data_IF_530882300156
#
_entry.id   IF_530882300156
#
_cell.length_a   1.000
_cell.length_b   1.000
_cell.length_c   1.000
_cell.angle_alpha   90.00
_cell.angle_beta   90.00
_cell.angle_gamma   90.00
#
_symmetry.space_group_name_H-M   'P 1'
#
loop_
_entity.id
_entity.type
_entity.pdbx_description
1 polymer ?
#
# COMPACT_ATOMS: atom_id res chain seq x y z
N UNK A 1 -17.17 0.43 16.51
CA UNK A 1 -16.11 -0.87 17.45
C UNK A 1 -16.91 -1.75 16.65
N UNK A 2 -17.78 -2.78 16.85
CA UNK A 2 -18.38 -3.88 16.78
C UNK A 2 -17.46 -4.11 15.03
N UNK A 3 -17.46 -3.03 14.03
CA UNK A 3 -17.13 -4.38 13.20
C UNK A 3 -15.66 -4.15 13.17
N UNK A 4 -15.01 -3.54 13.65
CA UNK A 4 -13.44 -3.74 13.80
C UNK A 4 -13.34 -5.19 14.26
N UNK A 5 -14.17 -5.31 15.29
CA UNK A 5 -13.78 -6.92 16.35
C UNK A 5 -14.19 -8.21 14.66
N UNK A 6 -15.63 -7.44 14.38
CA UNK A 6 -15.91 -8.66 13.48
C UNK A 6 -15.04 -9.11 12.45
N UNK A 7 -14.20 -8.40 11.46
CA UNK A 7 -13.49 -8.42 10.84
C UNK A 7 -12.12 -8.85 11.00
N UNK A 8 -11.88 -8.85 12.25
CA UNK A 8 -10.49 -9.23 12.78
C UNK A 8 -10.99 -11.03 13.63
N UNK A 9 -11.82 -11.28 13.52
CA UNK A 9 -12.77 -12.52 14.17
C UNK A 9 -12.67 -13.02 12.40
N UNK A 10 -13.18 -12.45 10.80
CA UNK A 10 -13.18 -13.07 9.99
C UNK A 10 -11.50 -13.40 9.46
N UNK A 11 -11.05 -12.69 9.93
CA UNK A 11 -9.31 -12.78 9.76
C UNK A 11 -9.03 -13.79 10.34
N UNK A 12 -9.19 -13.93 11.95
CA UNK A 12 -9.02 -15.45 12.62
C UNK A 12 -9.34 -16.55 12.33
N UNK A 13 -10.05 -16.69 11.81
CA UNK A 13 -11.23 -17.54 11.61
C UNK A 13 -10.62 -17.92 9.74
N UNK A 14 -10.39 -17.40 8.92
CA UNK A 14 -9.49 -17.80 8.02
C UNK A 14 -7.89 -18.45 8.06
N UNK A 15 -6.84 -17.64 9.01
CA UNK A 15 -6.25 -18.32 9.31
C UNK A 15 -6.23 -19.62 9.91
N UNK A 16 -7.07 -19.43 11.41
CA UNK A 16 -7.24 -21.05 11.59
C UNK A 16 -7.88 -22.19 10.56
N UNK A 17 -8.38 -21.86 9.13
CA UNK A 17 -8.83 -22.83 8.39
C UNK A 17 -8.02 -22.69 7.12
N UNK A 18 -6.68 -22.39 6.85
CA UNK A 18 -5.82 -22.42 6.06
C UNK A 18 -6.67 -21.66 4.81
N UNK A 19 -7.61 -20.79 5.13
CA UNK A 19 -8.17 -19.84 3.88
C UNK A 19 -7.22 -18.49 3.95
N UNK A 20 -7.36 -18.42 2.78
CA UNK A 20 -7.28 -16.75 2.01
C UNK A 20 -7.82 -15.88 1.07
N UNK A 21 -8.65 -15.60 1.25
CA UNK A 21 -9.97 -15.40 0.78
C UNK A 21 -10.49 -13.77 1.09
N UNK A 22 -11.04 -13.26 -0.08
CA UNK A 22 -11.05 -11.58 0.30
C UNK A 22 -12.97 -11.92 0.51
N UNK A 23 -12.94 -11.88 2.06
CA UNK A 23 -14.68 -11.43 2.44
C UNK A 23 -14.90 -9.56 2.74
N UNK A 24 -16.04 -9.59 2.57
CA UNK A 24 -16.97 -8.23 2.86
C UNK A 24 -17.48 -8.79 4.11
N UNK A 25 -16.91 -7.53 4.92
CA UNK A 25 -17.50 -7.84 6.00
C UNK A 25 -19.09 -6.44 5.95
N UNK A 26 -18.74 -5.81 5.52
CA UNK A 26 -19.54 -4.46 5.15
C UNK A 26 -20.57 -4.63 3.87
N UNK A 27 -20.95 -5.61 3.77
CA UNK A 27 -22.38 -6.60 3.02
C UNK A 27 -23.29 -5.92 2.69
N UNK A 28 -24.04 -4.96 4.12
CA UNK A 28 -24.76 -4.10 4.07
C UNK A 28 -25.16 -3.02 3.59
N UNK A 29 -23.95 -2.36 3.37
CA UNK A 29 -23.74 -1.03 2.61
C UNK A 29 -22.83 -1.47 1.50
N UNK A 30 -21.69 -2.27 1.29
CA UNK A 30 -21.40 -2.43 -0.05
C UNK A 30 -21.70 -3.88 -0.33
N UNK A 31 -22.10 -3.68 -2.04
CA UNK A 31 -22.41 -5.08 -2.84
C UNK A 31 -21.01 -5.45 -3.21
N UNK A 32 -21.51 -7.02 -3.97
CA UNK A 32 -20.28 -7.74 -4.35
C UNK A 32 -19.77 -6.57 -5.46
N UNK A 33 -20.62 -6.38 -6.03
CA UNK A 33 -20.35 -5.64 -7.87
C UNK A 33 -20.02 -4.18 -7.47
N UNK A 34 -19.62 -3.67 -5.93
CA UNK A 34 -19.37 -2.12 -5.94
C UNK A 34 -20.23 -1.04 -6.59
N UNK A 35 -19.59 0.00 -6.42
CA UNK A 35 -20.65 1.61 -6.92
C UNK A 35 -20.24 1.43 -8.58
N UNK A 36 -21.35 1.21 -9.23
CA UNK A 36 -21.47 0.64 -10.74
C UNK A 36 -21.20 1.92 -11.41
N UNK A 37 -21.90 3.32 -10.71
CA UNK A 37 -21.47 4.42 -11.44
C UNK A 37 -20.41 4.82 -11.23
N UNK A 38 -19.26 4.62 -9.84
CA UNK A 38 -17.64 4.69 -9.75
C UNK A 38 -17.06 3.98 -10.47
N UNK A 39 -17.49 2.62 -11.12
CA UNK A 39 -16.16 1.33 -11.99
C UNK A 39 -16.40 1.99 -13.28
N UNK A 40 -17.98 2.43 -13.58
CA UNK A 40 -18.16 2.86 -14.94
C UNK A 40 -17.42 3.84 -15.34
N UNK A 41 -17.11 5.21 -14.46
CA UNK A 41 -15.95 6.32 -14.50
C UNK A 41 -14.87 5.54 -14.53
N UNK A 42 -14.31 5.02 -13.67
CA UNK A 42 -12.92 4.38 -13.41
C UNK A 42 -12.59 3.51 -14.97
N UNK A 43 -13.38 2.91 -15.57
CA UNK A 43 -13.24 2.35 -16.76
C UNK A 43 -13.16 3.31 -17.99
N UNK A 44 -14.25 4.44 -17.76
CA UNK A 44 -14.25 5.62 -18.73
C UNK A 44 -12.95 6.40 -18.53
N UNK A 45 -11.80 6.84 -17.78
CA UNK A 45 -10.83 7.42 -17.61
C UNK A 45 -9.83 6.56 -17.69
N UNK A 46 -9.51 5.89 -16.84
CA UNK A 46 -8.01 5.46 -16.25
C UNK A 46 -8.05 3.46 -17.66
N UNK A 47 -6.79 3.33 -17.52
CA UNK A 47 -5.99 2.34 -17.76
C UNK A 47 -5.17 1.75 -17.58
N UNK A 48 -4.83 0.00 -17.33
CA UNK A 48 -3.96 -0.39 -16.37
C UNK A 48 -2.74 -0.09 -17.14
N UNK A 49 -1.43 0.36 -16.35
CA UNK A 49 -0.13 0.31 -16.24
C UNK A 49 0.87 -1.01 -17.00
N UNK A 50 1.12 -0.82 -17.72
CA UNK A 50 2.31 -2.14 -18.00
C UNK A 50 3.03 -2.09 -16.78
N UNK A 51 3.31 -1.28 -16.19
CA UNK A 51 4.70 -1.54 -14.89
C UNK A 51 4.45 -0.64 -14.46
N UNK A 52 4.72 -0.63 -13.01
CA UNK A 52 4.79 0.05 -12.06
C UNK A 52 5.72 0.67 -10.66
N UNK A 53 6.51 1.25 -10.06
CA UNK A 53 7.46 1.14 -9.65
C UNK A 53 7.34 1.41 -7.98
N UNK A 54 7.32 0.58 -7.00
CA UNK A 54 6.46 0.94 -5.90
C UNK A 54 8.37 0.73 -4.60
N UNK A 55 8.07 1.79 -4.42
CA UNK A 55 8.74 1.68 -3.38
C UNK A 55 9.17 0.51 -1.71
N UNK A 56 9.93 -0.08 -2.00
CA UNK A 56 10.17 -1.23 -1.51
C UNK A 56 9.79 -2.31 -2.05
N UNK A 57 9.22 -2.40 -2.88
CA UNK A 57 8.41 -3.43 -3.45
C UNK A 57 9.34 -3.95 -4.84
N UNK A 58 10.05 -2.50 -5.70
CA UNK A 58 10.05 -2.68 -7.10
C UNK A 58 8.84 -2.96 -8.08
N UNK A 59 9.76 -3.01 -9.30
CA UNK A 59 8.93 -3.20 -10.31
C UNK A 59 7.28 -4.31 -10.23
N UNK A 60 6.24 -3.29 -10.18
CA UNK A 60 5.25 -4.59 -10.52
C UNK A 60 4.67 -4.41 -11.93
N UNK A 61 4.27 -5.67 -12.46
CA UNK A 61 3.64 -5.49 -13.87
C UNK A 61 1.75 -5.16 -13.31
N UNK A 62 1.33 -4.43 -14.45
CA UNK A 62 -0.73 -4.01 -14.36
C UNK A 62 -0.64 -3.91 -12.78
N UNK A 63 -0.09 -3.16 -12.21
CA UNK A 63 -0.24 -3.14 -10.46
C UNK A 63 -0.72 -1.66 -10.29
N UNK A 64 -0.79 -0.91 -11.27
CA UNK A 64 -0.98 0.80 -11.01
C UNK A 64 -1.81 1.71 -12.10
N UNK A 65 -2.21 2.14 -12.18
CA UNK A 65 -3.51 2.58 -13.30
C UNK A 65 -2.95 4.45 -13.74
N UNK A 66 -3.28 4.68 -14.78
CA UNK A 66 -2.97 5.50 -15.50
C UNK A 66 -4.15 6.34 -15.94
N UNK A 67 -3.86 7.50 -16.87
CA UNK A 67 -5.01 8.03 -17.75
C UNK A 67 -4.90 7.67 -18.68
N UNK A 68 -6.55 7.28 -19.30
CA UNK A 68 -6.24 6.99 -20.52
C UNK A 68 -6.23 7.92 -21.90
N UNK A 69 -5.72 7.54 -23.03
CA UNK A 69 -5.13 8.61 -24.33
C UNK A 69 -6.80 9.90 -24.31
N UNK A 70 -8.01 9.27 -24.41
CA UNK A 70 -8.88 10.40 -24.21
C UNK A 70 -8.65 11.86 -23.08
N UNK A 71 -8.00 11.51 -22.00
CA UNK A 71 -8.11 12.50 -20.36
C UNK A 71 -6.47 12.57 -20.50
N UNK A 72 -5.80 12.15 -21.91
CA UNK A 72 -4.57 13.22 -21.83
C UNK A 72 -3.92 14.07 -21.49
N UNK A 73 -4.79 15.00 -21.76
CA UNK A 73 -4.44 16.76 -21.36
C UNK A 73 -4.79 16.93 -19.88
N UNK A 74 -5.36 15.82 -19.68
CA UNK A 74 -5.26 16.40 -17.78
C UNK A 74 -4.33 15.33 -16.95
N UNK A 75 -3.28 15.09 -17.92
CA UNK A 75 -2.29 14.11 -17.34
C UNK A 75 -1.16 14.64 -16.74
N UNK A 76 -0.85 15.43 -15.22
CA UNK A 76 -0.21 15.97 -14.89
C UNK A 76 1.46 15.37 -15.39
N UNK A 77 1.88 13.92 -15.59
CA UNK A 77 3.10 13.64 -16.14
C UNK A 77 2.90 14.36 -17.16
N UNK A 78 2.47 14.33 -17.84
CA UNK A 78 2.36 14.81 -19.82
C UNK A 78 2.12 16.48 -19.85
N UNK A 79 1.63 17.43 -18.93
CA UNK A 79 1.10 18.50 -18.96
C UNK A 79 2.55 18.72 -18.14
N UNK A 80 3.28 18.84 -17.51
CA UNK A 80 3.91 19.74 -16.58
C UNK A 80 5.82 18.77 -16.91
N UNK A 81 5.50 17.84 -17.73
CA UNK A 81 6.88 17.36 -17.96
C UNK A 81 7.62 16.57 -16.66
N UNK A 82 6.89 15.99 -15.76
CA UNK A 82 7.93 15.70 -14.74
C UNK A 82 8.42 14.89 -15.17
N UNK A 83 10.00 14.82 -14.58
CA UNK A 83 10.82 13.99 -14.79
C UNK A 83 11.09 12.67 -13.91
N UNK A 84 10.85 11.94 -13.74
CA UNK A 84 10.73 10.65 -12.75
C UNK A 84 12.38 10.71 -12.38
N UNK A 85 12.85 10.85 -11.54
CA UNK A 85 14.49 10.49 -10.51
C UNK A 85 14.26 8.76 -9.98
N UNK A 86 14.64 8.17 -10.30
CA UNK A 86 14.89 7.32 -9.68
C UNK A 86 15.68 7.29 -8.47
N UNK A 87 14.52 6.83 -7.20
CA UNK A 87 15.76 7.20 -6.51
C UNK A 87 16.11 5.61 -5.92
N UNK A 88 16.96 4.74 -5.56
CA UNK A 88 17.30 3.81 -5.57
C UNK A 88 17.31 3.70 -3.56
N UNK A 89 16.31 2.17 -3.80
CA UNK A 89 16.44 2.23 -2.50
C UNK A 89 17.60 1.43 -1.38
N UNK A 90 17.61 2.10 -0.36
CA UNK A 90 18.60 1.66 0.59
C UNK A 90 18.59 0.10 0.95
N UNK A 91 19.41 -0.76 0.94
CA UNK A 91 19.74 -1.99 0.35
C UNK A 91 19.76 -2.58 2.08
N UNK A 92 20.02 -1.80 2.94
CA UNK A 92 20.31 -2.48 4.26
C UNK A 92 18.60 -1.64 4.47
N UNK A 93 17.70 -1.43 4.20
CA UNK A 93 16.26 -1.14 4.57
C UNK A 93 15.60 -2.83 4.30
N UNK A 94 14.58 -2.70 5.33
CA UNK A 94 13.92 -4.07 5.09
C UNK A 94 12.50 -3.96 4.67
N UNK A 95 12.19 -2.68 4.44
CA UNK A 95 11.09 -1.82 4.06
C UNK A 95 10.00 -3.38 3.17
N UNK A 96 10.47 -3.57 1.87
CA UNK A 96 9.79 -4.24 1.20
C UNK A 96 9.00 -5.99 2.23
N UNK A 97 9.88 -6.46 2.47
CA UNK A 97 10.17 -7.59 3.13
C UNK A 97 8.81 -7.47 4.40
N UNK A 98 8.69 -6.09 5.57
CA UNK A 98 8.65 -5.71 6.03
C UNK A 98 6.88 -5.56 5.42
N UNK A 99 6.27 -4.57 4.58
CA UNK A 99 5.29 -4.75 3.66
C UNK A 99 5.17 -5.69 3.26
N UNK A 100 5.31 -6.93 2.99
CA UNK A 100 4.79 -8.49 2.90
C UNK A 100 4.66 -9.17 3.88
N UNK A 101 4.87 -8.59 5.10
CA UNK A 101 4.95 -9.82 6.25
C UNK A 101 5.47 -10.46 6.70
N UNK A 102 7.09 -10.65 5.77
CA UNK A 102 8.00 -11.59 6.03
C UNK A 102 8.71 -10.97 7.19
N UNK A 103 8.98 -10.13 7.64
CA UNK A 103 9.73 -9.57 8.89
C UNK A 103 9.03 -8.74 9.90
N UNK A 104 9.21 -7.95 11.26
CA UNK A 104 8.67 -7.24 12.04
C UNK A 104 9.86 -5.85 11.57
N UNK A 105 9.62 -4.64 11.55
CA UNK A 105 10.02 -3.44 12.29
C UNK A 105 11.25 -3.69 12.63
N UNK A 106 11.12 -4.15 13.78
CA UNK A 106 12.62 -4.40 14.61
C UNK A 106 13.44 -5.08 14.04
N UNK A 107 13.31 -6.00 13.15
CA UNK A 107 14.22 -6.93 12.19
C UNK A 107 14.95 -6.14 11.24
N UNK A 108 14.50 -4.86 11.09
CA UNK A 108 15.35 -3.73 10.33
C UNK A 108 16.46 -3.10 10.86
N UNK A 109 17.79 -3.49 10.17
CA UNK A 109 18.98 -3.23 10.79
C UNK A 109 18.92 -1.50 10.74
N UNK A 110 18.16 -0.44 10.23
CA UNK A 110 17.99 0.70 10.38
C UNK A 110 17.09 1.53 11.55
N UNK A 111 15.69 0.50 11.67
CA UNK A 111 14.80 0.91 12.70
C UNK A 111 15.35 1.36 13.82
N UNK A 112 14.80 2.47 14.45
CA UNK A 112 15.38 3.10 15.60
C UNK A 112 16.71 3.62 15.83
N UNK A 113 17.68 3.24 14.81
CA UNK A 113 19.01 3.98 14.75
C UNK A 113 18.89 4.97 14.10
N UNK A 114 18.78 4.81 12.63
CA UNK A 114 19.29 5.64 11.54
C UNK A 114 18.34 6.10 10.94
N UNK A 115 17.21 5.04 10.87
CA UNK A 115 15.76 5.18 10.53
C UNK A 115 14.62 5.65 11.51
N UNK A 116 14.43 6.93 11.94
CA UNK A 116 13.29 7.27 12.34
C UNK A 116 12.07 8.22 11.90
N UNK A 117 11.01 8.48 12.65
CA UNK A 117 9.82 9.43 12.17
C UNK A 117 10.02 10.70 11.54
N UNK A 118 11.30 11.12 12.32
CA UNK A 118 12.05 12.52 12.07
C UNK A 118 13.38 12.67 11.03
N UNK A 119 13.54 10.99 10.72
CA UNK A 119 14.72 10.85 9.40
C UNK A 119 14.14 9.68 8.53
N UNK A 120 13.28 9.23 7.85
CA UNK A 120 12.67 8.26 7.53
C UNK A 120 13.46 7.65 6.16
N UNK A 121 13.88 6.47 6.01
CA UNK A 121 14.81 5.83 4.91
C UNK A 121 14.45 5.31 3.93
N UNK A 122 13.46 3.73 5.05
CA UNK A 122 12.35 3.85 3.95
C UNK A 122 10.72 4.08 4.01
N UNK A 123 10.22 3.66 3.14
CA UNK A 123 8.84 4.12 2.66
C UNK A 123 8.02 3.91 3.49
N UNK A 124 7.41 2.59 4.33
CA UNK A 124 7.25 2.43 5.60
C UNK A 124 7.41 3.27 6.81
N UNK A 125 7.89 4.01 6.41
CA UNK A 125 8.55 4.89 7.94
C UNK A 125 8.12 6.61 7.70
N UNK A 126 7.89 7.11 6.47
CA UNK A 126 7.52 8.12 5.93
C UNK A 126 6.20 8.93 6.26
N UNK A 127 5.44 7.82 6.03
CA UNK A 127 3.87 8.24 6.29
C UNK A 127 3.63 7.45 7.94
N UNK A 128 2.68 8.41 8.50
CA UNK A 128 2.38 7.99 9.98
C UNK A 128 1.98 6.46 10.30
N UNK A 129 0.98 6.48 8.59
CA UNK A 129 0.32 5.12 8.94
C UNK A 129 1.14 4.11 7.71
N UNK A 130 2.05 3.49 7.61
CA UNK A 130 3.27 3.40 7.24
C UNK A 130 3.42 2.03 8.37
N UNK A 131 4.11 0.90 8.37
CA UNK A 131 4.16 0.05 9.02
C UNK A 131 5.22 0.24 9.75
N UNK A 132 6.32 0.52 9.75
CA UNK A 132 7.48 1.03 10.33
C UNK A 132 7.05 2.13 11.52
N UNK A 133 6.60 3.32 10.47
CA UNK A 133 6.28 4.68 11.47
C UNK A 133 5.07 4.13 12.89
N UNK A 134 4.07 3.30 12.56
CA UNK A 134 2.54 2.55 13.19
C UNK A 134 3.81 1.91 14.56
N UNK A 135 4.54 0.66 14.02
CA UNK A 135 5.18 0.31 14.89
C UNK A 135 5.86 1.19 16.21
N UNK A 136 6.59 1.90 15.28
CA UNK A 136 7.16 3.26 16.28
C UNK A 136 6.90 3.84 17.80
N UNK A 137 5.66 4.15 17.32
CA UNK A 137 4.27 4.90 17.84
C UNK A 137 3.85 4.10 19.09
N UNK A 138 3.35 3.17 18.17
CA UNK A 138 2.12 2.21 19.12
C UNK A 138 2.70 0.70 19.91
N UNK A 139 4.52 0.71 19.65
CA UNK A 139 4.72 -0.59 19.69
C UNK A 139 5.54 -0.61 21.71
N UNK A 140 4.91 -1.52 22.65
CA UNK A 140 5.44 -1.11 23.84
C UNK A 140 7.26 -0.37 23.67
N UNK A 141 7.70 0.13 24.28
CA UNK A 141 8.95 0.75 24.37
C UNK A 141 9.79 0.13 25.81
N UNK A 142 10.84 -0.80 25.16
CA UNK A 142 11.64 -1.70 25.65
C UNK A 142 12.52 -0.41 26.16
#
# INVERSE_FOLDING_TARGET
ASDVYKRQRMLIDQVNSGRHEVENEFSRAVTKEGNRVAIALMREVFEVRDSFEWRGLGAIAHSALKLNAAYADLDAEKRFHLVEKPVADNKACACGAILRGEKEPRDCPLFGKVCTPARPIGACMVSSEGACAAYWRYSPKR
#
